data_IF_490936352239
#
_entry.id   IF_490936352239
#
_cell.length_a   1.000
_cell.length_b   1.000
_cell.length_c   1.000
_cell.angle_alpha   90.00
_cell.angle_beta   90.00
_cell.angle_gamma   90.00
#
_symmetry.space_group_name_H-M   'P 1'
#
loop_
_entity.id
_entity.type
_entity.pdbx_description
1 polymer ?
#
# COMPACT_ATOMS: atom_id res chain seq x y z
N UNK A 1 -12.47 -1.16 -9.18
CA UNK A 1 -11.50 0.02 -9.26
C UNK A 1 -10.25 -0.27 -8.71
N UNK A 2 -10.44 -0.62 -7.26
CA UNK A 2 -9.08 -0.33 -6.59
C UNK A 2 -8.18 -1.54 -6.95
N UNK A 3 -8.73 -2.83 -7.11
CA UNK A 3 -8.14 -4.13 -8.03
C UNK A 3 -6.86 -3.99 -9.13
N UNK A 4 -7.22 -2.72 -9.53
CA UNK A 4 -6.14 -2.48 -10.60
C UNK A 4 -5.44 -0.98 -10.38
N UNK A 5 -6.14 -0.08 -10.40
CA UNK A 5 -5.51 1.16 -9.83
C UNK A 5 -4.02 0.94 -8.66
N UNK A 6 -4.21 -0.20 -7.60
CA UNK A 6 -3.89 -0.40 -6.51
C UNK A 6 -2.11 -0.93 -6.94
N UNK A 7 -2.65 -1.99 -7.74
CA UNK A 7 -1.38 -2.48 -8.61
C UNK A 7 -0.19 -1.27 -9.49
N UNK A 8 -1.03 -0.62 -10.09
CA UNK A 8 -0.24 0.25 -11.37
C UNK A 8 0.20 1.37 -10.07
N UNK A 9 -0.29 2.04 -9.64
CA UNK A 9 0.32 2.75 -8.56
C UNK A 9 1.27 2.22 -7.76
N UNK A 10 1.91 1.46 -7.63
CA UNK A 10 2.90 0.65 -6.71
C UNK A 10 3.86 0.68 -7.81
N UNK A 11 3.69 0.08 -8.56
CA UNK A 11 4.37 0.32 -9.94
C UNK A 11 4.79 1.83 -10.44
N UNK A 12 4.09 2.41 -10.44
CA UNK A 12 4.38 3.81 -11.02
C UNK A 12 5.65 4.47 -9.76
N UNK A 13 4.80 4.15 -8.80
CA UNK A 13 5.62 4.44 -7.34
C UNK A 13 7.42 4.20 -7.35
N UNK A 14 7.41 2.51 -7.83
CA UNK A 14 8.72 2.15 -7.73
C UNK A 14 9.30 2.60 -8.62
N UNK A 15 8.80 2.74 -10.06
CA UNK A 15 10.04 3.81 -11.09
C UNK A 15 10.07 4.84 -10.58
N UNK A 16 9.33 5.97 -10.03
CA UNK A 16 9.32 7.20 -9.74
C UNK A 16 10.51 7.61 -8.57
N UNK A 17 10.97 6.50 -7.51
CA UNK A 17 11.69 6.69 -6.97
C UNK A 17 13.00 5.98 -6.94
N UNK A 18 12.70 5.27 -7.97
CA UNK A 18 14.38 4.57 -8.33
C UNK A 18 15.04 5.89 -9.09
N UNK A 19 13.96 6.81 -10.50
CA UNK A 19 14.74 7.42 -10.94
C UNK A 19 14.72 8.70 -9.97
N UNK A 20 13.78 9.20 -9.14
CA UNK A 20 14.74 10.05 -8.09
C UNK A 20 15.96 9.74 -7.69
N UNK A 21 16.31 8.72 -7.26
CA UNK A 21 17.30 8.53 -6.25
C UNK A 21 18.25 7.88 -7.45
N UNK A 22 18.62 7.92 -8.55
CA UNK A 22 19.55 7.26 -9.56
C UNK A 22 19.77 8.75 -10.43
N UNK A 23 19.06 10.06 -10.61
CA UNK A 23 18.87 11.29 -10.53
C UNK A 23 19.98 12.21 -9.66
N UNK A 24 19.90 12.30 -8.57
CA UNK A 24 20.16 12.30 -7.00
C UNK A 24 21.60 12.05 -7.11
N UNK A 25 22.27 10.60 -7.38
CA UNK A 25 23.64 9.58 -7.33
C UNK A 25 24.13 10.30 -8.37
N UNK A 26 23.82 10.77 -9.55
CA UNK A 26 23.98 11.52 -10.66
C UNK A 26 25.05 13.16 -10.84
N UNK A 27 24.02 13.80 -9.53
CA UNK A 27 24.19 14.84 -8.87
C UNK A 27 23.56 15.92 -9.38
N UNK A 28 22.34 15.57 -10.12
CA UNK A 28 21.35 16.41 -10.92
C UNK A 28 20.45 17.31 -9.45
N UNK A 29 20.93 18.38 -10.00
CA UNK A 29 20.24 19.47 -8.61
C UNK A 29 18.83 19.49 -8.28
N UNK A 30 17.79 18.98 -9.56
CA UNK A 30 16.74 18.62 -9.55
C UNK A 30 16.11 17.79 -8.48
N UNK A 31 16.51 16.92 -8.23
CA UNK A 31 16.29 15.70 -7.71
C UNK A 31 15.69 16.16 -6.31
N UNK A 32 16.64 16.98 -5.25
CA UNK A 32 16.74 17.57 -4.62
C UNK A 32 15.18 18.78 -4.12
N UNK A 33 14.54 18.74 -5.42
CA UNK A 33 13.02 18.98 -5.09
C UNK A 33 12.17 18.24 -5.50
N UNK A 34 12.39 16.59 -5.72
CA UNK A 34 11.25 15.91 -5.62
C UNK A 34 11.32 14.92 -4.64
N UNK A 35 10.02 15.05 -4.35
CA UNK A 35 9.93 13.97 -2.72
C UNK A 35 9.84 12.23 -3.30
N UNK A 36 10.45 11.74 -2.35
CA UNK A 36 10.01 10.06 -2.34
C UNK A 36 9.07 9.68 -1.77
N UNK A 37 8.82 9.06 -2.60
CA UNK A 37 7.44 8.39 -1.55
C UNK A 37 7.10 6.97 -0.80
N UNK A 38 7.44 6.81 0.42
CA UNK A 38 7.48 6.19 1.34
C UNK A 38 6.23 4.32 1.46
N UNK A 39 7.18 4.32 0.04
CA UNK A 39 6.36 2.77 0.01
C UNK A 39 6.27 1.54 0.80
N UNK A 40 6.96 1.55 1.57
CA UNK A 40 6.88 0.32 2.83
C UNK A 40 6.25 0.45 3.78
N UNK A 41 5.80 2.37 4.43
CA UNK A 41 4.81 2.64 5.02
C UNK A 41 3.91 2.93 4.45
N UNK A 42 3.68 3.07 3.82
CA UNK A 42 2.52 2.81 2.71
C UNK A 42 1.45 0.94 2.61
N UNK A 43 2.52 0.55 2.41
CA UNK A 43 2.46 -0.53 2.53
C UNK A 43 2.07 -1.51 3.60
N UNK A 44 2.41 -1.13 4.81
CA UNK A 44 2.29 -1.52 6.08
C UNK A 44 1.09 -1.19 6.50
N UNK A 45 0.54 0.28 5.95
CA UNK A 45 -0.60 0.67 6.52
C UNK A 45 -2.14 -0.04 5.70
N UNK A 46 -1.40 -0.47 3.93
CA UNK A 46 -2.50 -1.37 3.82
C UNK A 46 -2.82 -2.51 4.37
N UNK A 47 -1.99 -3.60 4.79
CA UNK A 47 -1.68 -4.66 5.60
C UNK A 47 -2.35 -4.28 6.73
N UNK A 48 -2.07 -3.69 7.39
CA UNK A 48 -3.15 -3.14 8.92
C UNK A 48 -4.53 -3.26 8.82
N UNK A 49 -4.99 -2.36 7.83
CA UNK A 49 -6.49 -2.15 7.51
C UNK A 49 -6.96 -3.18 6.93
N UNK A 50 -6.21 -4.40 6.37
CA UNK A 50 -7.32 -5.20 5.91
C UNK A 50 -6.95 -6.85 7.04
N UNK A 51 -5.97 -6.53 8.27
CA UNK A 51 -5.91 -7.07 8.70
C UNK A 51 -6.91 -6.85 10.22
N UNK A 52 -7.40 -5.60 10.44
CA UNK A 52 -8.92 -4.68 11.06
C UNK A 52 -9.82 -4.95 9.84
N UNK A 53 -9.79 -4.97 9.04
CA UNK A 53 -10.98 -5.50 8.35
C UNK A 53 -11.71 -6.85 8.53
N UNK A 54 -10.69 -7.84 8.71
CA UNK A 54 -11.17 -9.42 8.52
C UNK A 54 -11.54 -9.28 10.03
N UNK A 55 -11.04 -8.44 11.27
CA UNK A 55 -11.34 -8.46 12.80
C UNK A 55 -12.95 -7.97 13.32
N UNK A 56 -13.00 -6.99 12.14
CA UNK A 56 -14.85 -6.44 12.25
C UNK A 56 -15.71 -6.93 11.87
N UNK A 57 -15.13 -7.70 10.71
CA UNK A 57 -15.88 -8.87 9.67
C UNK A 57 -16.12 -10.42 10.96
N UNK A 58 -15.74 -10.69 11.49
CA UNK A 58 -15.86 -11.69 12.54
C UNK A 58 -16.49 -12.36 13.79
N UNK A 59 -17.37 -10.83 13.79
CA UNK A 59 -18.42 -10.63 14.94
C UNK A 59 -19.63 -10.79 14.46
N UNK A 60 -20.09 -11.81 13.22
CA UNK A 60 -21.59 -12.02 12.54
C UNK A 60 -21.36 -13.66 12.76
N UNK A 61 -20.92 -14.45 13.60
CA UNK A 61 -21.33 -15.74 13.53
C UNK A 61 -22.72 -16.21 14.44
N UNK A 62 -24.13 -16.27 14.09
CA UNK A 62 -25.02 -16.57 14.21
C UNK A 62 -24.78 -17.80 14.89
N UNK A 63 -25.01 -18.29 16.19
CA UNK A 63 -25.06 -19.34 16.67
C UNK A 63 -26.01 -20.74 15.86
N UNK A 64 -24.95 -21.63 15.58
CA UNK A 64 -25.62 -22.54 14.49
C UNK A 64 -27.23 -23.64 15.90
N UNK A 65 -28.20 -23.23 15.55
CA UNK A 65 -29.75 -23.59 16.13
C UNK A 65 -29.44 -25.40 16.11
N UNK A 66 -29.06 -26.32 16.96
CA UNK A 66 -29.16 -27.80 17.03
C UNK A 66 -30.28 -28.14 16.45
N UNK A 67 -30.62 -29.10 15.79
CA UNK A 67 -31.82 -30.06 15.41
C UNK A 67 -32.18 -30.43 16.62
N UNK A 68 -33.96 -30.85 16.89
CA UNK A 68 -34.45 -31.93 17.57
C UNK A 68 -34.13 -33.40 17.71
#
# INVERSE_FOLDING_TARGET
MARVVVPTAAYCTEIYNQTVCFTAEKGYRVANYLPLVPTEKIARMFMVREAEFWSTDSHCREPAVAPD
#
